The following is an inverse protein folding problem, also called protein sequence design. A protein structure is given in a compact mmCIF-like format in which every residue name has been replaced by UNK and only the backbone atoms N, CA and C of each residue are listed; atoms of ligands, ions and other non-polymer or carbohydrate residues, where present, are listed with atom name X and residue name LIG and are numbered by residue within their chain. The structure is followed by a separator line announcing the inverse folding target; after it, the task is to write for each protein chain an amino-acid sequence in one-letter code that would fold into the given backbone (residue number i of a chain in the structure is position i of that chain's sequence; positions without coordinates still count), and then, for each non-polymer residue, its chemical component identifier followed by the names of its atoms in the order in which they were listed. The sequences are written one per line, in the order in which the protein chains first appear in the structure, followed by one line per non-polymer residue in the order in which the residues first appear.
data_IF_988660581060
#
_entry.id   IF_988660581060
#
_cell.length_a   1.000
_cell.length_b   1.000
_cell.length_c   1.000
_cell.angle_alpha   90.00
_cell.angle_beta   90.00
_cell.angle_gamma   90.00
#
_symmetry.space_group_name_H-M   'P 1'
#
loop_
_entity.id
_entity.type
_entity.pdbx_description
1 polymer ?
#
# COMPACT_ATOMS: atom_id res chain seq x y z
N UNK A 1 -1.01 -6.62 16.14
CA UNK A 1 -1.84 -5.12 15.93
C UNK A 1 -2.59 -4.29 16.97
N UNK A 2 -1.91 -3.46 17.68
CA UNK A 2 -2.78 -2.77 18.05
C UNK A 2 -4.15 -1.88 17.43
N UNK A 3 -5.27 -2.30 17.64
CA UNK A 3 -6.08 -1.23 16.48
C UNK A 3 -6.01 0.04 17.35
N UNK A 4 -5.62 1.01 16.64
CA UNK A 4 -6.17 2.71 16.63
C UNK A 4 -7.02 3.09 17.50
N UNK A 5 -7.29 3.93 18.15
CA UNK A 5 -8.62 4.25 18.58
C UNK A 5 -9.01 5.53 17.82
N UNK A 6 -8.54 5.65 16.82
CA UNK A 6 -8.81 6.72 15.57
C UNK A 6 -8.89 6.10 14.48
N UNK A 7 -10.26 5.86 13.97
CA UNK A 7 -10.19 5.41 12.34
C UNK A 7 -9.75 6.89 11.52
N UNK A 8 -8.65 6.56 10.94
CA UNK A 8 -8.15 8.00 10.12
C UNK A 8 -8.81 7.67 8.89
N UNK A 9 -8.75 8.86 7.92
CA UNK A 9 -8.65 8.72 6.52
C UNK A 9 -7.11 8.49 6.18
N UNK A 10 -7.28 7.45 5.46
CA UNK A 10 -6.11 7.36 4.74
C UNK A 10 -5.29 7.92 3.61
N UNK A 11 -6.22 8.51 2.61
CA UNK A 11 -6.09 9.28 1.68
C UNK A 11 -4.77 10.00 1.58
N UNK A 12 -4.23 10.69 2.35
CA UNK A 12 -3.43 11.70 2.33
C UNK A 12 -1.90 10.83 2.81
N UNK A 13 -2.77 9.88 3.52
CA UNK A 13 -1.52 8.93 3.55
C UNK A 13 -0.53 7.58 2.35
N UNK A 14 -2.07 7.47 1.81
CA UNK A 14 -1.59 6.99 0.42
C UNK A 14 -1.04 7.78 -0.60
N UNK A 15 -0.89 9.49 -0.75
CA UNK A 15 -0.28 10.12 -0.97
C UNK A 15 0.95 10.30 -0.83
N UNK A 16 0.55 10.45 0.44
CA UNK A 16 2.41 10.28 1.14
C UNK A 16 3.18 9.10 0.56
N UNK A 17 2.51 7.99 0.53
CA UNK A 17 3.32 7.06 -0.11
C UNK A 17 3.87 6.60 -1.23
N UNK A 18 2.93 7.29 -2.18
CA UNK A 18 3.16 7.47 -3.55
C UNK A 18 4.50 8.55 -3.73
N UNK A 19 4.36 9.28 -2.75
CA UNK A 19 5.64 10.44 -2.98
C UNK A 19 6.66 9.86 -2.37
N UNK A 20 6.69 9.23 -1.25
CA UNK A 20 7.42 8.34 -1.08
C UNK A 20 8.46 7.18 -1.46
N UNK A 21 7.44 6.64 -3.02
CA UNK A 21 7.68 6.08 -3.90
C UNK A 21 8.77 6.80 -4.54
N UNK A 22 8.47 7.58 -5.25
CA UNK A 22 9.21 8.58 -5.94
C UNK A 22 10.40 8.94 -5.73
N UNK A 23 10.66 8.62 -4.31
CA UNK A 23 12.16 9.15 -3.73
C UNK A 23 12.61 7.84 -3.46
N UNK A 24 12.50 6.77 -3.98
CA UNK A 24 12.90 5.29 -3.27
C UNK A 24 12.94 5.39 -1.63
N UNK A 25 11.92 5.74 -1.50
CA UNK A 25 11.75 5.51 0.22
C UNK A 25 10.64 4.60 0.73
N UNK A 26 9.59 3.79 -0.23
CA UNK A 26 8.68 3.76 0.16
C UNK A 26 8.45 2.49 0.97
N UNK A 27 9.32 1.06 0.61
CA UNK A 27 9.82 0.04 1.70
C UNK A 27 9.77 0.54 3.47
N UNK A 28 10.49 1.72 3.57
CA UNK A 28 10.89 2.33 4.96
C UNK A 28 9.80 3.33 5.48
N UNK A 29 9.26 4.05 4.70
CA UNK A 29 8.13 4.69 4.86
C UNK A 29 7.01 3.86 5.35
N UNK A 30 6.38 2.99 4.42
CA UNK A 30 5.28 2.12 4.21
C UNK A 30 5.27 1.71 5.82
N UNK A 31 6.67 0.84 6.32
CA UNK A 31 6.64 0.43 7.33
C UNK A 31 6.62 1.32 8.69
N UNK A 32 7.51 2.35 8.84
CA UNK A 32 6.99 3.31 9.46
C UNK A 32 5.53 3.96 10.12
N UNK A 33 4.55 4.08 8.36
CA UNK A 33 2.99 4.29 8.85
C UNK A 33 2.49 3.17 9.66
N UNK A 34 2.48 1.98 9.03
CA UNK A 34 2.45 1.14 9.89
C UNK A 34 2.46 1.01 11.24
N UNK A 35 3.71 0.87 11.70
CA UNK A 35 4.10 1.18 13.18
C UNK A 35 3.14 2.28 13.70
N UNK A 36 3.27 3.15 13.06
CA UNK A 36 2.69 4.88 13.72
C UNK A 36 0.97 4.66 13.62
N UNK A 37 0.80 3.79 12.77
CA UNK A 37 -0.91 4.05 12.88
C UNK A 37 -1.07 2.12 13.86
N UNK A 38 -0.96 1.28 13.39
CA UNK A 38 -0.97 0.12 14.23
C UNK A 38 -0.06 0.04 15.54
N UNK A 39 0.78 0.01 15.69
CA UNK A 39 1.54 0.39 16.57
C UNK A 39 1.79 1.08 17.86
N UNK A 40 1.33 2.67 17.77
CA UNK A 40 1.53 3.84 17.99
C UNK A 40 0.27 3.93 17.96
N UNK A 41 -0.73 4.11 17.36
CA UNK A 41 -2.17 5.04 17.34
C UNK A 41 -2.36 6.16 16.76
N UNK A 42 -1.29 6.24 16.32
CA UNK A 42 -1.17 8.04 15.64
C UNK A 42 -2.16 7.91 14.76
N UNK A 43 -2.70 9.34 14.36
CA UNK A 43 -3.58 9.87 13.19
C UNK A 43 -2.77 9.94 11.98
N UNK A 44 -2.80 8.94 11.04
CA UNK A 44 -2.02 9.16 9.73
C UNK A 44 -2.89 9.96 8.70
N UNK A 45 -4.18 10.59 8.72
CA UNK A 45 -4.86 11.48 8.15
C UNK A 45 -4.51 12.84 8.22
N UNK A 46 -3.38 13.11 9.50
CA UNK A 46 -2.78 14.65 9.58
C UNK A 46 -1.94 14.40 8.72
N UNK A 47 -1.45 15.67 8.23
CA UNK A 47 -0.41 16.05 7.32
C UNK A 47 0.63 16.29 7.87
N UNK A 48 0.66 16.61 9.71
CA UNK A 48 2.25 16.50 10.31
C UNK A 48 2.54 15.49 10.85
N UNK A 49 2.06 14.35 11.14
CA UNK A 49 1.86 12.79 11.24
C UNK A 49 2.82 12.42 10.12
N UNK A 50 2.75 12.31 8.21
CA UNK A 50 3.05 12.31 7.79
C UNK A 50 4.11 12.34 7.30
N UNK A 51 4.69 13.94 7.46
CA UNK A 51 5.82 14.49 7.53
C UNK A 51 6.59 13.97 8.15
N UNK A 52 6.17 13.90 9.67
CA UNK A 52 7.30 13.78 10.49
C UNK A 52 7.98 12.16 10.22
N UNK A 53 6.88 11.19 9.77
CA UNK A 53 7.24 10.01 9.63
C UNK A 53 7.91 9.83 8.46
N UNK A 54 7.86 10.19 7.64
CA UNK A 54 8.68 10.76 6.37
C UNK A 54 9.76 10.90 6.59
N UNK A 55 10.08 12.06 7.16
CA UNK A 55 11.59 12.58 7.83
C UNK A 55 12.27 11.66 8.40
N UNK A 56 11.79 10.75 9.77
CA UNK A 56 12.47 9.87 10.12
C UNK A 56 12.71 8.97 8.78
N UNK A 57 12.42 8.89 7.14
CA UNK A 57 12.67 7.74 6.27
C UNK A 57 13.53 8.84 5.48
N UNK A 58 14.33 9.66 5.79
CA UNK A 58 14.89 10.72 4.77
C UNK A 58 14.93 11.52 3.90
N UNK A 59 13.16 11.78 3.89
CA UNK A 59 12.01 12.20 3.24
C UNK A 59 11.93 14.02 3.34
N UNK A 60 12.69 15.09 2.30
CA UNK A 60 12.58 15.90 3.24
C UNK A 60 10.79 16.38 3.61
N UNK A 61 11.09 17.11 4.62
CA UNK A 61 9.89 17.52 5.10
C UNK A 61 8.92 18.68 4.42
N UNK A 62 9.73 19.83 3.61
CA UNK A 62 9.18 20.60 2.58
C UNK A 62 8.05 19.96 1.55
N UNK A 63 8.79 19.20 1.31
CA UNK A 63 8.48 18.99 -0.19
C UNK A 63 7.43 18.18 -0.07
N UNK A 64 7.64 17.08 1.12
CA UNK A 64 6.57 16.28 1.44
C UNK A 64 5.18 17.31 1.91
N UNK A 65 5.40 18.01 2.63
CA UNK A 65 4.14 18.92 2.85
C UNK A 65 3.47 19.96 1.72
N UNK A 66 4.63 20.13 0.58
CA UNK A 66 4.03 20.96 -0.83
C UNK A 66 3.34 19.99 -0.96
N UNK A 67 3.67 18.85 -1.66
CA UNK A 67 3.35 17.60 -2.26
C UNK A 67 1.89 17.40 -1.72
N UNK A 68 1.45 17.37 -0.09
CA UNK A 68 0.03 17.06 -0.15
C UNK A 68 -0.85 18.29 0.17
N UNK A 69 -0.09 19.17 0.45
CA UNK A 69 -0.87 20.54 -0.10
C UNK A 69 -1.67 20.62 -1.15
N UNK A 70 -0.98 20.53 -2.08
CA UNK A 70 -0.94 20.71 -3.43
C UNK A 70 -2.14 19.13 -3.99
N UNK A 71 -2.28 18.59 -3.25
CA UNK A 71 -2.85 16.89 -3.75
C UNK A 71 -2.40 16.10 -4.88
N UNK A 72 -0.72 16.37 -4.78
CA UNK A 72 -0.05 16.09 -5.84
C UNK A 72 -0.75 14.39 -6.78
N UNK A 73 -0.75 13.93 -5.63
CA UNK A 73 -1.00 12.29 -5.48
C UNK A 73 -2.38 12.06 -5.85
N UNK A 74 -3.30 12.92 -5.59
CA UNK A 74 -5.00 12.04 -5.29
C UNK A 74 -5.30 11.79 -6.22
N UNK A 75 -5.17 12.21 -7.36
CA UNK A 75 -5.77 12.27 -8.77
C UNK A 75 -5.31 10.53 -9.12
N UNK A 76 -4.12 10.41 -8.96
CA UNK A 76 -3.46 8.28 -8.54
C UNK A 76 -4.12 7.83 -8.43
N UNK A 77 -4.49 8.22 -6.89
CA UNK A 77 -5.10 7.38 -5.48
C UNK A 77 -6.45 6.98 -6.26
N UNK A 78 -7.25 8.14 -6.74
CA UNK A 78 -8.39 7.94 -7.34
C UNK A 78 -8.64 6.64 -8.65
N UNK A 79 -7.60 7.37 -9.51
CA UNK A 79 -7.65 6.34 -10.61
C UNK A 79 -7.39 4.73 -10.04
N UNK A 80 -6.47 4.93 -9.13
CA UNK A 80 -5.92 3.44 -8.98
C UNK A 80 -7.22 2.96 -7.95
N UNK A 81 -7.79 3.89 -7.50
CA UNK A 81 -8.84 3.03 -6.21
C UNK A 81 -10.22 2.81 -7.47
N UNK A 82 -10.38 3.33 -8.62
CA UNK A 82 -11.49 3.11 -9.30
C UNK A 82 -11.29 1.82 -10.08
N UNK A 83 -9.93 1.99 -10.56
CA UNK A 83 -9.38 0.65 -11.22
C UNK A 83 -9.70 -0.30 -10.37
N UNK A 84 -9.61 -0.76 -9.05
CA UNK A 84 -9.35 -1.92 -8.42
C UNK A 84 -10.89 -2.29 -8.69
N UNK A 85 -11.70 -1.19 -8.61
CA UNK A 85 -12.90 -1.73 -8.32
C UNK A 85 -13.74 -2.19 -9.63
N UNK A 86 -13.07 -1.79 -10.27
CA UNK A 86 -13.52 -1.89 -11.55
C UNK A 86 -13.24 -3.00 -12.36
N UNK A 87 -11.72 -3.96 -11.41
CA UNK A 87 -11.37 -5.17 -11.68
C UNK A 87 -12.46 -6.36 -10.23
N UNK A 88 -12.83 -5.62 -9.66
CA UNK A 88 -14.08 -6.10 -8.72
C UNK A 88 -13.16 -7.24 -7.72
N UNK A 89 -12.03 -5.82 -6.97
CA UNK A 89 -11.43 -6.01 -6.15
C UNK A 89 -11.78 -4.97 -4.87
N UNK A 90 -12.49 -5.43 -3.93
CA UNK A 90 -13.20 -5.02 -2.68
C UNK A 90 -12.82 -5.07 -1.66
N UNK A 91 -12.10 -5.54 -1.12
CA UNK A 91 -11.26 -5.77 0.35
C UNK A 91 -9.64 -5.80 0.06
N UNK A 92 -9.18 -5.63 0.80
CA UNK A 92 -7.67 -5.83 1.58
C UNK A 92 -7.32 -6.74 2.26
N UNK A 93 -5.81 -7.08 2.71
CA UNK A 93 -5.01 -7.03 1.02
C UNK A 93 -5.91 -8.18 -0.07
N UNK A 94 -5.39 -7.76 -1.09
CA UNK A 94 -5.61 -8.56 -2.28
C UNK A 94 -4.98 -8.43 -3.06
N UNK A 95 -4.23 -10.09 -3.31
CA UNK A 95 -2.90 -10.33 -4.18
C UNK A 95 -3.41 -10.78 -5.48
N UNK A 96 -3.26 -10.22 -6.62
CA UNK A 96 -3.58 -10.84 -7.91
C UNK A 96 -2.35 -10.73 -8.64
N UNK A 97 -2.27 -13.11 -8.95
CA UNK A 97 -0.70 -13.00 -9.89
C UNK A 97 -1.39 -13.20 -11.10
N UNK A 98 -0.46 -13.35 -12.31
CA UNK A 98 -0.71 -13.67 -13.48
C UNK A 98 -1.55 -14.91 -13.69
N UNK A 99 -2.62 -14.87 -14.97
CA UNK A 99 -3.39 -15.85 -15.02
C UNK A 99 -4.74 -15.55 -14.56
N UNK A 100 -5.00 -14.58 -13.70
CA UNK A 100 -6.40 -13.65 -13.10
C UNK A 100 -6.43 -14.57 -11.67
N UNK A 101 -5.35 -15.31 -11.30
CA UNK A 101 -5.26 -16.01 -10.09
C UNK A 101 -5.62 -14.68 -8.84
N UNK A 102 -6.57 -14.61 -7.83
CA UNK A 102 -6.52 -13.66 -7.06
C UNK A 102 -6.37 -14.28 -5.36
N UNK A 103 -5.50 -13.73 -4.72
CA UNK A 103 -5.92 -14.07 -2.85
C UNK A 103 -6.12 -13.17 -2.34
N UNK A 104 -7.29 -13.26 -1.53
CA UNK A 104 -8.16 -12.15 -0.89
C UNK A 104 -7.98 -12.32 0.65
N UNK A 105 -7.56 -11.49 0.90
CA UNK A 105 -7.32 -11.40 2.80
C UNK A 105 -6.17 -11.89 3.01
N UNK A 106 -5.82 -11.65 4.26
CA UNK A 106 -4.26 -11.86 5.01
C UNK A 106 -4.68 -13.24 5.11
N UNK A 107 -3.88 -14.63 4.66
CA UNK A 107 -3.89 -16.11 4.30
C UNK A 107 -2.85 -16.42 5.57
N UNK A 108 -2.49 -17.88 5.47
CA UNK A 108 -1.63 -18.48 5.86
C UNK A 108 -0.78 -18.60 5.26
N UNK A 109 0.83 -18.86 5.29
CA UNK A 109 1.72 -18.78 4.31
C UNK A 109 1.62 -19.94 3.58
N UNK A 110 0.74 -21.08 3.84
CA UNK A 110 0.94 -22.36 3.18
C UNK A 110 -0.01 -22.29 2.04
N UNK A 111 -1.14 -21.03 2.11
CA UNK A 111 -2.11 -20.77 1.15
C UNK A 111 -1.50 -19.72 -0.12
N UNK A 112 0.18 -19.04 0.74
CA UNK A 112 0.72 -18.61 -0.71
C UNK A 112 1.47 -19.45 -1.20
N UNK A 113 2.27 -20.42 -0.82
CA UNK A 113 3.22 -21.17 -0.92
C UNK A 113 2.42 -22.35 -2.52
N UNK A 114 0.66 -22.34 -1.87
CA UNK A 114 0.41 -23.53 -2.67
C UNK A 114 -0.16 -23.05 -4.10
N UNK A 115 -0.63 -21.67 -4.15
CA UNK A 115 -0.99 -20.53 -5.02
C UNK A 115 0.33 -20.46 -6.01
N UNK A 116 1.57 -20.19 -5.68
CA UNK A 116 2.73 -19.42 -6.22
C UNK A 116 3.16 -21.19 -6.73
N UNK A 117 3.16 -22.15 -6.20
CA UNK A 117 3.38 -23.47 -6.85
C UNK A 117 2.43 -23.91 -7.88
N UNK A 118 1.64 -23.40 -7.91
CA UNK A 118 0.56 -24.09 -8.94
C UNK A 118 0.80 -23.12 -10.32
N UNK A 119 1.30 -22.38 -9.82
CA UNK A 119 1.28 -20.86 -10.85
C UNK A 119 2.72 -21.15 -11.78
N UNK A 120 3.62 -21.49 -11.22
CA UNK A 120 5.00 -22.23 -11.66
C UNK A 120 4.81 -23.30 -12.56
N UNK A 121 4.26 -24.41 -11.90
CA UNK A 121 3.32 -25.70 -12.83
C UNK A 121 2.59 -25.32 -14.11
N UNK A 122 2.08 -24.54 -14.22
CA UNK A 122 0.74 -23.46 -15.42
C UNK A 122 1.87 -23.00 -15.84
N UNK A 123 2.71 -21.74 -15.92
CA UNK A 123 3.86 -21.68 -16.90
C UNK A 123 4.83 -22.96 -17.51
N UNK A 124 5.27 -23.67 -16.86
CA UNK A 124 5.87 -25.02 -17.45
C UNK A 124 5.52 -25.68 -18.10
N UNK A 125 4.03 -26.15 -18.13
CA UNK A 125 3.03 -27.04 -18.54
C UNK A 125 2.50 -26.31 -19.80
N UNK A 126 2.93 -24.76 -20.08
CA UNK A 126 2.26 -23.99 -21.04
C UNK A 126 2.92 -23.25 -21.94
N UNK A 127 4.39 -24.15 -22.48
CA UNK A 127 5.29 -23.84 -23.30
C UNK A 127 5.43 -24.85 -24.32
N UNK A 128 4.24 -25.62 -24.81
CA UNK A 128 4.71 -26.43 -25.71
C UNK A 128 3.15 -26.68 -26.51
N UNK A 129 2.56 -25.42 -26.90
CA UNK A 129 1.60 -24.98 -28.03
C UNK A 129 1.89 -24.50 -28.93
#
# INVERSE_FOLDING_TARGET
IRMPRLIANSHLALEAAEFARAHGAFERFHAALFEAYFGEGRDVGDAGVLCDIATACGIDRGQLREALNDRRYAGAIDRATAAAREDGIISTPTLVYEGGFRLVGAQDYDVFASITRRILQRRAGGSGA
#
